data_IF_405770577975
#
_entry.id   IF_405770577975
#
_cell.length_a   1.000
_cell.length_b   1.000
_cell.length_c   1.000
_cell.angle_alpha   90.00
_cell.angle_beta   90.00
_cell.angle_gamma   90.00
#
_symmetry.space_group_name_H-M   'P 1'
#
loop_
_entity.id
_entity.type
_entity.pdbx_description
1 polymer ?
#
# COMPACT_ATOMS: atom_id res chain seq x y z
N UNK A 1 -13.63 -2.77 -21.59
CA UNK A 1 -11.72 -1.91 -22.22
C UNK A 1 -11.28 -0.86 -21.64
N UNK A 2 -10.09 -0.85 -20.45
CA UNK A 2 -9.65 0.45 -20.13
C UNK A 2 -7.91 -0.37 -20.51
N UNK A 3 -7.73 0.24 -21.66
CA UNK A 3 -6.26 -0.09 -22.59
C UNK A 3 -5.50 0.38 -21.93
N UNK A 4 -5.23 1.66 -21.08
CA UNK A 4 -4.44 2.32 -20.09
C UNK A 4 -3.77 2.14 -18.88
N UNK A 5 -2.79 1.17 -18.41
CA UNK A 5 -1.97 1.34 -17.64
C UNK A 5 -1.83 2.37 -16.92
N UNK A 6 -1.68 2.98 -16.14
CA UNK A 6 -1.15 3.89 -15.31
C UNK A 6 0.15 3.78 -14.14
N UNK A 7 1.00 4.92 -13.98
CA UNK A 7 2.16 4.56 -13.44
C UNK A 7 1.67 5.44 -12.12
N UNK A 8 1.16 4.46 -11.17
CA UNK A 8 0.96 5.17 -9.58
C UNK A 8 2.35 5.87 -9.22
N UNK A 9 1.86 7.12 -8.74
CA UNK A 9 3.18 7.70 -8.09
C UNK A 9 2.76 8.45 -6.38
N UNK A 10 3.95 8.28 -5.56
CA UNK A 10 3.61 8.96 -4.25
C UNK A 10 3.06 10.22 -4.30
N UNK A 11 1.99 10.18 -3.66
CA UNK A 11 1.14 11.55 -3.02
C UNK A 11 1.06 12.10 -1.97
N UNK A 12 0.97 13.23 -1.58
CA UNK A 12 0.77 13.85 -0.16
C UNK A 12 -0.44 12.79 0.86
N UNK A 13 0.22 12.53 1.88
CA UNK A 13 -0.48 11.61 2.81
C UNK A 13 -1.22 12.75 3.77
N UNK A 14 -2.40 11.98 3.76
CA UNK A 14 -3.91 12.57 4.63
C UNK A 14 -4.13 12.22 5.26
N UNK A 15 -4.00 11.47 6.58
CA UNK A 15 -4.81 11.08 7.34
C UNK A 15 -6.14 11.38 7.45
N UNK A 16 -7.30 10.68 7.85
CA UNK A 16 -8.93 10.98 8.53
C UNK A 16 -8.05 10.95 9.92
N UNK A 17 -9.40 11.14 10.45
CA UNK A 17 -9.31 11.46 12.45
C UNK A 17 -9.16 10.43 12.70
N UNK A 18 -9.22 9.16 12.56
CA UNK A 18 -8.87 7.79 12.50
C UNK A 18 -7.36 7.27 12.81
N UNK A 19 -6.97 8.29 11.83
CA UNK A 19 -5.14 7.52 11.37
C UNK A 19 -5.27 6.64 10.18
N UNK A 20 -6.75 6.64 9.55
CA UNK A 20 -6.54 5.59 8.30
C UNK A 20 -6.51 6.61 6.77
N UNK A 21 -6.02 5.94 6.22
CA UNK A 21 -5.63 7.21 4.36
C UNK A 21 -5.77 6.39 3.31
N UNK A 22 -6.11 6.10 2.55
CA UNK A 22 -6.14 5.68 1.03
C UNK A 22 -5.77 7.00 -0.02
N UNK A 23 -4.63 5.99 -1.16
CA UNK A 23 -4.05 6.71 -1.84
C UNK A 23 -5.43 7.04 -3.21
N UNK A 24 -5.24 8.68 -4.04
CA UNK A 24 -6.83 8.54 -4.34
C UNK A 24 -6.76 7.41 -5.73
N UNK A 25 -5.95 7.62 -6.35
CA UNK A 25 -6.06 6.73 -7.64
C UNK A 25 -6.00 5.01 -7.36
N UNK A 26 -5.85 5.32 -6.63
CA UNK A 26 -5.77 3.49 -5.57
C UNK A 26 -7.53 3.64 -5.68
N UNK A 27 -7.62 4.23 -4.56
CA UNK A 27 -9.68 4.02 -4.08
C UNK A 27 -10.20 4.06 -5.45
N UNK A 28 -9.98 5.36 -6.45
CA UNK A 28 -10.66 5.50 -7.38
C UNK A 28 -10.67 4.07 -8.46
N UNK A 29 -9.75 3.16 -8.64
CA UNK A 29 -9.38 1.94 -9.12
C UNK A 29 -10.74 0.97 -8.35
N UNK A 30 -10.17 0.92 -7.01
CA UNK A 30 -11.23 -0.20 -6.50
C UNK A 30 -12.74 0.44 -6.58
N UNK A 31 -13.00 1.83 -6.08
CA UNK A 31 -14.72 1.53 -6.27
C UNK A 31 -15.10 1.68 -8.01
N UNK A 32 -13.98 1.90 -8.99
CA UNK A 32 -14.72 1.49 -10.16
C UNK A 32 -14.43 -0.12 -10.98
N UNK A 33 -13.77 -0.62 -10.51
CA UNK A 33 -13.72 -2.13 -11.03
C UNK A 33 -13.82 -3.22 -9.92
N UNK A 34 -14.05 -2.64 -8.50
CA UNK A 34 -14.62 -3.66 -7.67
C UNK A 34 -15.59 -3.14 -6.50
N UNK A 35 -16.66 -2.15 -7.25
CA UNK A 35 -17.46 -1.45 -6.49
C UNK A 35 -18.20 -2.67 -4.96
N UNK A 36 -18.57 -3.42 -4.97
CA UNK A 36 -19.26 -4.87 -4.24
C UNK A 36 -18.51 -5.85 -3.61
N UNK A 37 -17.24 -5.93 -4.28
CA UNK A 37 -16.40 -6.50 -3.41
C UNK A 37 -15.51 -6.61 -1.98
N UNK A 38 -15.96 -7.19 -1.53
CA UNK A 38 -14.86 -6.71 0.11
C UNK A 38 -13.68 -7.55 -0.39
N UNK A 39 -13.49 -8.71 -0.72
CA UNK A 39 -12.27 -9.02 -1.13
C UNK A 39 -11.91 -9.55 -2.77
N UNK A 40 -10.63 -8.54 -2.79
CA UNK A 40 -10.07 -9.23 -4.19
C UNK A 40 -10.01 -10.39 -4.71
N UNK A 41 -10.05 -11.33 -5.63
CA UNK A 41 -9.36 -12.16 -6.08
C UNK A 41 -8.11 -12.27 -6.42
N UNK A 42 -7.73 -13.00 -6.28
CA UNK A 42 -5.37 -13.35 -6.78
C UNK A 42 -5.56 -12.48 -8.22
N UNK A 43 -6.47 -12.96 -9.13
CA UNK A 43 -6.61 -12.71 -10.62
C UNK A 43 -6.57 -10.79 -10.70
N UNK A 44 -7.55 -10.70 -9.86
CA UNK A 44 -8.17 -8.69 -10.07
C UNK A 44 -6.92 -8.32 -9.18
N UNK A 45 -6.44 -8.82 -8.06
CA UNK A 45 -5.05 -8.03 -7.65
C UNK A 45 -4.01 -8.36 -8.49
N UNK A 46 -3.58 -9.19 -8.98
CA UNK A 46 -2.74 -8.82 -10.20
C UNK A 46 -2.76 -8.32 -11.33
N UNK A 47 -4.29 -8.23 -11.93
CA UNK A 47 -4.97 -7.23 -12.82
C UNK A 47 -4.80 -5.75 -12.50
N UNK A 48 -4.93 -5.53 -10.92
CA UNK A 48 -4.65 -4.19 -10.02
C UNK A 48 -3.12 -3.62 -10.08
N UNK A 49 -2.52 -4.42 -9.87
CA UNK A 49 -0.89 -4.23 -9.54
C UNK A 49 -0.49 -3.82 -11.01
N UNK A 50 -0.96 -4.78 -12.10
CA UNK A 50 -0.60 -4.36 -13.66
C UNK A 50 -0.96 -3.11 -14.61
N UNK A 51 -2.67 -2.65 -13.69
CA UNK A 51 -2.76 -1.78 -13.99
C UNK A 51 -2.36 0.13 -13.09
N UNK A 52 -1.91 -0.21 -12.59
CA UNK A 52 -1.15 0.55 -11.60
C UNK A 52 0.23 0.79 -11.33
N UNK A 53 0.71 -0.34 -12.32
CA UNK A 53 2.45 -0.51 -12.63
C UNK A 53 3.17 -0.34 -11.18
N UNK A 54 2.79 -1.14 -10.15
CA UNK A 54 3.25 -1.30 -8.95
C UNK A 54 3.17 -3.11 -8.64
N UNK A 55 4.55 -2.88 -7.46
CA UNK A 55 4.24 -3.69 -6.58
C UNK A 55 3.97 -3.60 -5.37
N UNK A 56 3.01 -4.36 -4.23
CA UNK A 56 2.28 -4.07 -3.53
C UNK A 56 3.03 -4.55 -2.07
N UNK A 57 3.69 -4.51 -1.45
CA UNK A 57 3.96 -4.89 0.48
C UNK A 57 2.97 -4.26 1.27
N UNK A 58 2.85 -4.94 2.28
CA UNK A 58 1.95 -4.76 3.49
C UNK A 58 3.00 -5.14 4.90
N UNK A 59 3.07 -4.30 5.89
CA UNK A 59 3.91 -3.76 6.75
C UNK A 59 2.35 -4.28 8.25
N UNK A 60 2.45 -4.51 9.34
CA UNK A 60 1.68 -4.67 10.49
C UNK A 60 2.30 -3.44 11.09
N UNK A 61 1.08 -3.11 11.73
CA UNK A 61 1.35 -2.03 12.87
C UNK A 61 1.59 -2.91 13.83
N UNK A 62 1.23 -4.58 14.28
CA UNK A 62 1.78 -4.72 15.37
C UNK A 62 3.29 -5.21 15.52
N UNK A 63 3.85 -5.15 14.67
CA UNK A 63 5.32 -5.23 14.38
C UNK A 63 6.17 -4.55 14.57
N UNK A 64 5.44 -3.12 14.40
CA UNK A 64 6.37 -2.10 14.74
C UNK A 64 6.18 -1.52 16.28
N UNK A 65 5.04 -1.91 17.20
CA UNK A 65 5.00 -1.48 18.41
C UNK A 65 5.58 -2.00 19.64
N UNK A 66 6.02 -1.55 20.27
CA UNK A 66 6.36 -1.94 21.76
C UNK A 66 5.28 -2.69 22.72
N UNK A 67 5.33 -3.62 22.96
CA UNK A 67 4.73 -4.36 24.12
C UNK A 67 3.48 -3.64 25.13
N UNK A 68 4.15 -2.47 25.68
CA UNK A 68 3.20 -1.23 25.88
C UNK A 68 2.27 -1.14 25.25
N UNK A 69 2.62 -0.40 23.65
CA UNK A 69 1.52 0.21 22.84
C UNK A 69 0.83 -1.26 22.10
N UNK A 70 1.60 -2.74 22.21
CA UNK A 70 0.16 -3.46 21.93
C UNK A 70 -0.03 -3.68 22.95
N UNK A 71 -0.49 -3.59 23.88
CA UNK A 71 -1.30 -3.55 25.11
C UNK A 71 -2.30 -2.28 25.44
N UNK A 72 -2.15 -1.49 25.24
CA UNK A 72 -2.98 -0.21 25.24
C UNK A 72 -3.78 -0.54 23.91
N UNK A 73 -3.70 -0.91 22.80
CA UNK A 73 -4.25 -1.31 20.93
C UNK A 73 -5.12 -2.22 21.77
N UNK A 74 -4.67 -3.20 21.89
CA UNK A 74 -5.28 -4.60 22.05
C UNK A 74 -6.18 -4.59 23.29
N UNK A 75 -5.65 -4.60 24.44
CA UNK A 75 -6.27 -4.57 25.82
C UNK A 75 -6.90 -3.31 26.20
N UNK A 76 -6.61 -2.38 26.05
CA UNK A 76 -7.01 -0.70 26.44
C UNK A 76 -7.67 -0.34 25.41
N UNK A 77 -8.18 -1.00 23.88
CA UNK A 77 -8.75 -0.48 22.85
C UNK A 77 -8.39 1.54 22.65
N UNK A 78 -7.24 1.53 23.05
CA UNK A 78 -6.67 2.69 22.48
C UNK A 78 -6.35 3.35 21.12
N UNK A 79 -7.37 3.74 20.03
CA UNK A 79 -6.99 4.24 19.82
C UNK A 79 -6.45 4.70 18.78
N UNK A 80 -5.64 5.90 19.64
CA UNK A 80 -4.75 6.61 19.78
C UNK A 80 -3.54 6.35 19.16
N UNK A 81 -3.04 4.84 19.52
CA UNK A 81 -1.83 3.80 19.24
C UNK A 81 -2.26 4.02 17.38
N UNK A 82 -3.11 4.10 16.89
CA UNK A 82 -3.47 4.30 15.44
C UNK A 82 -3.60 5.39 14.63
N UNK A 83 -3.56 6.62 15.20
CA UNK A 83 -3.83 7.64 14.88
C UNK A 83 -2.50 8.43 15.06
N UNK A 84 -1.85 7.46 16.16
CA UNK A 84 -0.26 8.13 16.29
C UNK A 84 0.81 7.52 15.80
N UNK A 85 0.69 6.41 15.02
CA UNK A 85 1.20 5.13 14.77
C UNK A 85 1.98 6.15 12.93
N UNK A 86 3.72 5.96 13.00
CA UNK A 86 3.90 6.29 11.72
C UNK A 86 4.64 4.51 11.38
N UNK A 87 3.80 4.24 10.83
CA UNK A 87 4.86 3.10 9.55
C UNK A 87 6.23 3.46 9.07
N UNK A 88 6.68 2.58 9.13
CA UNK A 88 8.39 2.33 8.96
C UNK A 88 8.40 2.25 7.67
N UNK A 89 8.60 2.87 6.67
CA UNK A 89 8.78 2.25 4.95
C UNK A 89 10.15 0.64 5.11
N UNK A 90 9.51 0.33 4.30
CA UNK A 90 10.08 -1.72 4.55
C UNK A 90 11.24 -1.35 3.16
N UNK A 91 11.06 -0.33 2.17
CA UNK A 91 12.28 -0.20 1.35
C UNK A 91 12.17 1.59 1.26
N UNK A 92 13.49 1.90 0.02
CA UNK A 92 14.02 2.81 0.00
C UNK A 92 13.19 4.01 -0.96
N UNK A 93 13.04 2.65 -2.35
CA UNK A 93 11.76 3.00 -3.50
C UNK A 93 10.23 3.13 -2.67
N UNK A 94 10.27 2.29 -1.81
CA UNK A 94 8.65 2.43 -1.40
C UNK A 94 7.75 3.76 -1.11
N UNK A 95 6.81 3.83 -1.60
CA UNK A 95 5.76 4.92 -0.81
C UNK A 95 4.14 4.15 -0.25
N UNK A 96 4.09 5.37 0.34
CA UNK A 96 2.76 4.37 1.29
C UNK A 96 1.53 4.89 0.07
N UNK A 97 0.48 3.53 0.09
CA UNK A 97 -0.72 3.79 -0.88
C UNK A 97 -2.21 3.70 0.33
N UNK A 98 -2.12 2.80 1.13
CA UNK A 98 -3.01 3.03 2.07
C UNK A 98 -2.66 2.52 3.58
N UNK A 99 -3.24 3.00 4.52
CA UNK A 99 -3.49 2.53 5.88
C UNK A 99 -5.14 2.25 6.41
N UNK A 100 -5.02 0.58 6.63
CA UNK A 100 -6.67 0.36 6.57
C UNK A 100 -6.69 -0.71 8.00
N UNK A 101 -7.72 -0.82 8.20
CA UNK A 101 -7.89 -2.02 9.17
C UNK A 101 -8.58 -3.40 8.31
N UNK A 102 -7.93 -4.65 8.53
CA UNK A 102 -8.39 -5.55 8.05
C UNK A 102 -8.66 -7.05 9.54
N UNK A 103 -9.12 -7.85 9.36
CA UNK A 103 -9.27 -8.85 10.52
C UNK A 103 -7.69 -9.07 11.11
N UNK A 104 -6.90 -9.18 10.82
CA UNK A 104 -5.60 -9.16 11.21
C UNK A 104 -5.11 -7.95 11.61
N UNK A 105 -5.37 -6.88 11.99
CA UNK A 105 -4.92 -5.87 12.57
C UNK A 105 -5.27 -4.64 11.77
N UNK A 106 -4.41 -3.87 12.20
CA UNK A 106 -4.14 -2.20 11.05
C UNK A 106 -2.65 -2.62 10.11
N UNK A 107 -2.57 -2.79 9.11
CA UNK A 107 -1.70 -2.69 8.18
C UNK A 107 -1.61 -1.01 7.35
N UNK A 108 0.01 -1.45 7.10
CA UNK A 108 0.01 0.14 5.97
C UNK A 108 0.53 -1.04 4.47
N UNK A 109 -0.20 -0.20 3.33
CA UNK A 109 0.41 -0.96 2.25
C UNK A 109 1.36 -0.04 1.82
N UNK A 110 2.50 -0.50 1.22
CA UNK A 110 3.08 -0.05 0.13
C UNK A 110 3.33 -0.11 -1.48
N UNK A 111 3.91 0.42 -1.77
CA UNK A 111 4.32 0.14 -3.52
C UNK A 111 5.15 0.54 -3.61
N UNK A 112 6.03 -0.90 -4.69
CA UNK A 112 7.65 0.36 -5.05
C UNK A 112 6.67 0.14 -6.96
N UNK A 113 7.40 0.82 -7.35
CA UNK A 113 6.98 1.63 -9.17
C UNK A 113 7.56 -0.15 -9.90
N UNK A 114 7.03 -0.68 -10.45
CA UNK A 114 7.46 -1.19 -11.76
C UNK A 114 8.32 -0.94 -12.62
N UNK A 115 9.45 -0.65 -13.21
CA UNK A 115 10.56 -0.21 -13.98
C UNK A 115 9.47 -0.25 -15.14
N UNK A 116 9.30 0.75 -15.88
CA UNK A 116 9.43 0.58 -17.48
C UNK A 116 9.47 -0.38 -18.27
N UNK A 117 9.14 -1.26 -19.04
CA UNK A 117 9.78 -1.95 -19.86
C UNK A 117 10.99 -1.52 -20.61
N UNK A 118 10.58 0.16 -20.86
CA UNK A 118 12.22 0.63 -21.68
C UNK A 118 13.50 0.32 -21.13
N UNK A 119 13.15 0.74 -19.33
CA UNK A 119 14.05 0.84 -18.52
C UNK A 119 15.01 -0.41 -18.34
N UNK A 120 14.51 -1.35 -17.84
CA UNK A 120 15.17 -2.82 -17.38
C UNK A 120 16.30 -3.46 -18.34
N UNK A 121 16.16 -3.11 -19.80
CA UNK A 121 16.90 -3.51 -20.97
C UNK A 121 17.72 -2.42 -20.80
N UNK A 122 18.21 -1.47 -20.04
CA UNK A 122 19.34 -0.26 -20.41
C UNK A 122 20.24 -0.91 -19.05
N UNK A 123 19.87 -1.57 -18.08
CA UNK A 123 20.84 -2.18 -16.57
C UNK A 123 21.09 -3.48 -17.62
N UNK A 124 20.58 -4.54 -17.92
CA UNK A 124 21.19 -5.83 -18.42
C UNK A 124 22.52 -5.34 -19.66
N UNK A 125 22.43 -4.34 -20.31
CA UNK A 125 23.51 -4.31 -21.07
C UNK A 125 24.69 -3.04 -20.83
N UNK A 126 24.68 -3.23 -19.76
CA UNK A 126 25.61 -2.07 -19.56
C UNK A 126 26.60 -2.68 -18.32
N UNK A 127 26.62 -3.89 -18.48
CA UNK A 127 27.16 -5.18 -17.78
C UNK A 127 28.44 -6.01 -18.80
N UNK A 128 28.44 -6.02 -20.32
CA UNK A 128 29.08 -6.15 -21.13
C UNK A 128 29.87 -4.59 -21.62
N UNK A 129 30.58 -4.62 -21.77
CA UNK A 129 31.58 -3.43 -21.62
C UNK A 129 32.58 -3.05 -21.24
#
# INVERSE_FOLDING_TARGET
MIERKIQLTPVDVKRDEFGYWIHPEYQKYLIFNHPENEKLSQFDYEQMQNFLNVDFYDSDMCDELTDDQLDQYENDFDQSIVIHWNPKQPKAEAFLVSIFTCDDGVLARWAVQRPSVHTALVQSIGEIA
#
